data_IF_642965065786
#
_entry.id   IF_642965065786
#
_cell.length_a   1.000
_cell.length_b   1.000
_cell.length_c   1.000
_cell.angle_alpha   90.00
_cell.angle_beta   90.00
_cell.angle_gamma   90.00
#
_symmetry.space_group_name_H-M   'P 1'
#
loop_
_entity.id
_entity.type
_entity.pdbx_description
1 polymer ?
#
# COMPACT_ATOMS: atom_id res chain seq x y z
N UNK A 1 -20.80 -40.55 16.06
CA UNK A 1 -20.81 -39.14 16.48
C UNK A 1 -19.57 -38.45 15.94
N UNK A 2 -18.18 -39.50 15.55
CA UNK A 2 -17.06 -39.10 14.92
C UNK A 2 -16.99 -37.99 13.20
N UNK A 3 -17.98 -38.64 12.48
CA UNK A 3 -18.44 -38.01 11.29
C UNK A 3 -19.05 -36.63 10.71
N UNK A 4 -19.25 -36.60 12.00
CA UNK A 4 -20.05 -35.37 12.06
C UNK A 4 -19.32 -34.06 12.71
N UNK A 5 -18.59 -34.27 13.63
CA UNK A 5 -17.29 -33.53 14.11
C UNK A 5 -16.35 -33.22 12.89
N UNK A 6 -15.91 -33.98 12.08
CA UNK A 6 -14.61 -33.78 10.95
C UNK A 6 -15.53 -33.15 9.40
N UNK A 7 -16.50 -33.23 9.67
CA UNK A 7 -17.88 -32.07 8.58
C UNK A 7 -17.70 -30.73 9.69
N UNK A 8 -17.90 -30.76 10.32
CA UNK A 8 -17.98 -29.49 11.14
C UNK A 8 -16.61 -28.65 11.39
N UNK A 9 -15.45 -29.29 11.62
CA UNK A 9 -13.89 -29.04 11.82
C UNK A 9 -13.28 -28.38 9.84
N UNK A 10 -14.06 -29.42 9.08
CA UNK A 10 -13.71 -28.97 7.60
C UNK A 10 -14.27 -27.29 7.04
N UNK A 11 -15.90 -27.30 7.30
CA UNK A 11 -16.32 -25.94 7.61
C UNK A 11 -15.56 -24.67 7.92
N UNK A 12 -14.90 -24.99 9.07
CA UNK A 12 -14.52 -24.36 10.45
C UNK A 12 -13.15 -23.75 10.06
N UNK A 13 -12.46 -24.82 8.99
CA UNK A 13 -11.29 -24.42 8.61
C UNK A 13 -11.88 -23.95 7.24
N UNK A 14 -12.22 -24.32 6.42
CA UNK A 14 -12.40 -23.49 5.00
C UNK A 14 -13.16 -22.13 5.31
N UNK A 15 -13.91 -21.69 5.83
CA UNK A 15 -14.02 -20.68 6.60
C UNK A 15 -13.43 -19.25 7.61
N UNK A 16 -12.44 -20.12 8.32
CA UNK A 16 -11.48 -19.85 8.91
C UNK A 16 -10.11 -19.19 7.62
N UNK A 17 -9.89 -20.10 6.77
CA UNK A 17 -8.98 -19.78 5.30
C UNK A 17 -9.45 -18.74 5.03
N UNK A 18 -11.16 -18.67 4.53
CA UNK A 18 -11.65 -17.49 4.04
C UNK A 18 -11.50 -16.39 4.21
N UNK A 19 -11.74 -16.49 5.64
CA UNK A 19 -11.58 -15.04 6.78
C UNK A 19 -10.58 -14.42 6.56
N UNK A 20 -9.46 -15.31 6.77
CA UNK A 20 -7.81 -15.18 6.85
C UNK A 20 -7.15 -14.28 5.32
N UNK A 21 -7.86 -14.45 4.24
CA UNK A 21 -7.86 -13.88 3.12
C UNK A 21 -8.47 -12.52 2.88
N UNK A 22 -8.67 -12.38 4.11
CA UNK A 22 -9.37 -10.48 3.43
C UNK A 22 -7.97 -10.05 3.17
N UNK A 23 -7.42 -9.80 1.89
CA UNK A 23 -6.24 -8.90 1.77
C UNK A 23 -5.79 -8.18 3.00
N UNK A 24 -5.15 -8.30 3.68
CA UNK A 24 -4.27 -6.91 4.45
C UNK A 24 -3.84 -6.25 3.50
N UNK A 25 -4.02 -4.96 3.55
CA UNK A 25 -3.37 -3.68 3.03
C UNK A 25 -2.80 -3.51 3.31
N UNK A 26 -1.06 -3.18 3.17
CA UNK A 26 0.00 -3.78 3.41
C UNK A 26 0.30 -2.27 4.43
N UNK A 27 -0.11 -2.52 5.53
CA UNK A 27 0.46 -0.50 5.76
C UNK A 27 1.48 -0.79 6.52
N UNK A 28 2.48 0.43 6.22
CA UNK A 28 3.53 0.60 6.29
C UNK A 28 4.00 2.09 7.07
N UNK A 29 4.05 1.96 8.34
CA UNK A 29 4.14 3.51 9.42
C UNK A 29 5.22 3.40 9.01
N UNK A 30 5.39 4.98 8.98
CA UNK A 30 6.71 6.26 8.28
C UNK A 30 7.63 6.60 9.53
N UNK A 31 8.42 6.55 9.87
CA UNK A 31 9.17 7.34 11.23
C UNK A 31 10.19 8.07 11.28
N UNK A 32 10.28 9.47 11.14
CA UNK A 32 11.31 10.06 11.24
C UNK A 32 12.53 9.57 12.24
N UNK A 33 13.36 10.53 12.31
CA UNK A 33 14.91 10.38 12.48
C UNK A 33 14.54 10.06 13.94
N UNK A 34 14.08 10.80 14.62
CA UNK A 34 13.58 11.02 16.08
C UNK A 34 12.56 9.63 16.54
N UNK A 35 12.17 9.06 15.76
CA UNK A 35 11.55 7.85 15.81
C UNK A 35 9.96 8.13 16.26
N UNK A 36 9.40 9.47 15.96
CA UNK A 36 8.14 9.86 16.05
C UNK A 36 7.59 9.47 14.35
N UNK A 37 6.01 8.79 14.53
CA UNK A 37 5.42 8.77 13.48
C UNK A 37 5.55 10.12 12.51
N UNK A 38 5.27 9.80 11.81
CA UNK A 38 5.38 11.11 10.74
C UNK A 38 3.87 10.62 10.13
N UNK A 39 3.64 9.38 9.47
CA UNK A 39 2.54 9.25 9.14
C UNK A 39 2.57 7.88 8.93
N UNK A 40 1.62 6.82 7.81
CA UNK A 40 1.92 5.45 6.70
C UNK A 40 1.59 5.67 5.47
N UNK A 41 1.64 4.53 4.87
CA UNK A 41 1.29 4.20 3.36
C UNK A 41 0.48 2.53 3.77
N UNK A 42 -0.91 2.59 2.93
CA UNK A 42 -1.52 1.41 3.17
C UNK A 42 -1.37 1.24 1.18
N UNK A 43 -0.64 -0.17 1.19
CA UNK A 43 -0.72 -0.65 0.09
C UNK A 43 -1.71 -1.49 -0.49
N UNK A 44 -2.32 -0.95 -1.45
CA UNK A 44 -3.36 -2.36 -2.20
C UNK A 44 -3.64 -2.20 -3.37
N UNK A 45 -3.01 -3.57 -3.56
CA UNK A 45 -2.66 -4.08 -4.78
C UNK A 45 -1.06 -3.33 -6.04
N UNK A 46 -1.94 -2.45 -6.94
CA UNK A 46 -1.33 -1.60 -7.70
C UNK A 46 -1.49 -0.20 -7.17
N UNK A 47 -2.12 0.47 -5.74
CA UNK A 47 -2.26 1.65 -5.51
C UNK A 47 -1.44 1.59 -3.95
N UNK A 48 -0.97 2.85 -4.18
CA UNK A 48 -0.56 3.18 -2.86
C UNK A 48 -1.39 4.42 -1.95
N UNK A 49 -1.96 4.37 -1.07
CA UNK A 49 -2.55 6.12 -0.44
C UNK A 49 -1.44 6.37 0.83
N UNK A 50 -1.10 7.36 0.63
CA UNK A 50 -0.32 7.98 1.79
C UNK A 50 -1.40 8.97 2.64
N UNK A 51 -0.73 8.54 4.08
CA UNK A 51 -1.60 9.09 4.79
C UNK A 51 -1.02 10.07 6.17
N UNK A 52 -1.00 10.88 6.80
CA UNK A 52 -0.71 12.02 7.21
C UNK A 52 -0.69 11.21 8.58
N UNK A 53 0.14 11.84 9.87
CA UNK A 53 -0.42 10.75 11.53
C UNK A 53 -1.90 11.02 11.93
N UNK A 54 -2.29 12.04 11.27
CA UNK A 54 -3.83 12.64 11.71
C UNK A 54 -4.92 11.60 10.87
N UNK A 55 -4.43 10.63 9.87
CA UNK A 55 -5.05 9.82 9.09
C UNK A 55 -5.77 10.55 8.19
N UNK A 56 -5.48 11.78 7.42
CA UNK A 56 -5.69 12.07 6.49
C UNK A 56 -4.95 11.87 5.68
N UNK A 57 -5.66 11.66 4.35
CA UNK A 57 -4.87 11.61 2.93
C UNK A 57 -4.19 12.47 2.18
N UNK A 58 -2.98 12.45 2.18
CA UNK A 58 -1.85 13.46 1.50
C UNK A 58 -1.75 12.94 0.25
N UNK A 59 -2.36 12.00 -0.62
CA UNK A 59 -1.71 11.91 -1.94
C UNK A 59 -1.86 9.98 -2.11
N UNK A 60 -1.70 10.07 -3.36
CA UNK A 60 -1.66 8.08 -3.85
C UNK A 60 -0.56 7.73 -4.56
N UNK A 61 -0.13 7.23 -4.73
CA UNK A 61 0.79 5.87 -6.05
C UNK A 61 0.40 5.60 -6.41
N UNK A 62 0.32 5.08 -7.88
CA UNK A 62 -0.36 3.75 -9.12
C UNK A 62 1.33 3.43 -9.70
N UNK A 63 0.73 2.05 -9.32
CA UNK A 63 2.00 1.73 -9.67
C UNK A 63 1.62 1.08 -11.65
N UNK A 64 2.87 1.58 -12.19
CA UNK A 64 2.46 1.20 -13.68
C UNK A 64 3.30 -0.55 -13.94
N UNK A 65 2.98 -0.79 -14.95
CA UNK A 65 3.30 -2.63 -15.28
C UNK A 65 5.45 -2.49 -15.55
N UNK A 66 5.45 -1.37 -15.47
CA UNK A 66 7.03 -1.06 -15.82
C UNK A 66 7.71 -1.05 -14.28
N UNK A 67 7.07 -1.45 -13.15
CA UNK A 67 7.24 -1.01 -12.24
C UNK A 67 7.16 0.32 -10.93
N UNK A 68 7.26 1.33 -12.05
CA UNK A 68 7.31 2.80 -11.45
C UNK A 68 6.06 2.78 -10.99
N UNK A 69 6.48 4.09 -10.18
CA UNK A 69 4.87 4.34 -9.58
C UNK A 69 4.90 6.35 -9.97
N UNK A 70 3.33 6.07 -10.72
CA UNK A 70 3.05 7.60 -10.59
C UNK A 70 2.38 7.92 -9.58
N UNK A 71 3.07 9.15 -8.77
CA UNK A 71 2.72 10.07 -7.45
C UNK A 71 1.58 11.35 -8.14
N UNK A 72 0.04 11.28 -7.08
CA UNK A 72 -0.69 12.23 -7.24
C UNK A 72 -0.77 12.70 -5.64
N UNK A 73 -0.99 14.57 -5.82
CA UNK A 73 -1.79 14.84 -4.53
C UNK A 73 -3.01 14.08 -4.36
N UNK A 74 -3.66 14.87 -3.07
CA UNK A 74 -5.06 14.42 -2.88
C UNK A 74 -6.20 14.94 -3.33
N UNK A 75 -5.88 16.18 -4.49
CA UNK A 75 -6.54 16.63 -5.92
C UNK A 75 -6.67 16.22 -7.12
N UNK A 76 -6.08 15.04 -7.41
CA UNK A 76 -5.75 14.47 -8.56
C UNK A 76 -4.48 14.77 -9.28
N UNK A 77 -3.58 16.23 -8.72
CA UNK A 77 -2.67 16.68 -9.64
C UNK A 77 -1.83 15.71 -10.00
N UNK A 78 -0.82 15.27 -10.77
CA UNK A 78 0.68 14.81 -11.07
C UNK A 78 1.15 14.75 -10.17
N UNK A 79 2.53 14.89 -8.90
CA UNK A 79 3.42 15.23 -8.46
C UNK A 79 4.99 14.82 -8.87
N UNK A 80 4.87 13.31 -9.42
CA UNK A 80 6.09 12.83 -10.62
C UNK A 80 5.79 11.30 -10.79
N UNK A 81 7.35 11.05 -10.96
CA UNK A 81 7.02 9.69 -11.38
C UNK A 81 8.50 8.95 -10.47
N UNK A 82 8.07 7.85 -9.71
CA UNK A 82 9.31 7.37 -9.13
C UNK A 82 9.40 6.01 -9.85
N UNK A 83 10.68 6.15 -10.67
CA UNK A 83 11.34 4.57 -11.34
C UNK A 83 11.94 3.74 -9.89
N UNK A 84 11.98 2.38 -9.73
CA UNK A 84 12.37 1.45 -9.62
C UNK A 84 13.73 1.87 -10.05
N UNK A 85 15.44 1.80 -9.42
CA UNK A 85 16.65 1.75 -9.49
C UNK A 85 16.71 0.31 -10.36
N UNK A 86 17.96 0.38 -10.50
CA UNK A 86 18.31 -1.22 -10.33
C UNK A 86 18.89 -1.30 -9.23
N UNK A 87 18.43 -2.27 -8.75
CA UNK A 87 18.59 -2.62 -7.41
C UNK A 87 17.04 -2.46 -6.26
N UNK A 88 16.59 -1.78 -6.76
CA UNK A 88 14.86 -1.92 -5.56
C UNK A 88 14.66 -0.66 -4.72
N UNK A 89 16.04 0.24 -5.07
CA UNK A 89 15.88 1.63 -4.30
C UNK A 89 15.48 2.84 -5.10
N UNK A 90 14.68 3.65 -4.76
CA UNK A 90 14.02 4.79 -5.75
C UNK A 90 15.19 5.81 -6.75
N UNK A 91 15.39 5.57 -7.70
CA UNK A 91 16.54 5.95 -7.95
C UNK A 91 16.59 7.28 -8.94
N UNK A 92 15.39 8.15 -8.63
CA UNK A 92 14.83 9.03 -9.27
C UNK A 92 13.31 9.76 -8.99
N UNK A 93 13.43 10.70 -8.14
CA UNK A 93 12.11 11.65 -7.97
C UNK A 93 12.20 12.30 -9.14
N UNK A 94 11.71 12.01 -10.22
CA UNK A 94 11.46 13.32 -11.16
C UNK A 94 9.99 13.93 -11.01
N UNK A 95 10.72 15.56 -10.72
CA UNK A 95 9.64 16.11 -10.53
C UNK A 95 9.44 17.20 -11.87
N UNK A 96 8.51 17.01 -12.40
CA UNK A 96 8.61 17.38 -14.11
C UNK A 96 8.81 19.13 -13.29
N UNK A 97 9.37 19.94 -14.37
CA UNK A 97 9.61 21.34 -13.88
C UNK A 97 7.68 22.23 -14.41
N UNK A 98 7.45 22.70 -13.53
CA UNK A 98 6.35 23.73 -13.96
C UNK A 98 6.16 24.22 -14.79
N UNK A 99 5.80 23.93 -15.90
CA UNK A 99 6.00 25.52 -17.26
C UNK A 99 4.86 26.58 -16.55
N UNK A 100 5.50 27.96 -16.37
CA UNK A 100 5.01 28.89 -15.69
C UNK A 100 4.83 29.45 -17.63
#
# INVERSE_FOLDING_TARGET
MGFWILIALGMLFALFIALSVVTAADRLDVFGQEGRRQGYVVQQADRLDLFDRDSRRQGYGIQRPDGSWDLFRPDGSRLGVIQPGLGGLPSRLVLQPRKR
#
